data_IF_746564642136
#
_entry.id   IF_746564642136
#
_cell.length_a   1.000
_cell.length_b   1.000
_cell.length_c   1.000
_cell.angle_alpha   90.00
_cell.angle_beta   90.00
_cell.angle_gamma   90.00
#
_symmetry.space_group_name_H-M   'P 1'
#
loop_
_entity.id
_entity.type
_entity.pdbx_description
1 polymer ?
#
# COMPACT_ATOMS: atom_id res chain seq x y z
N UNK A 1 -8.73 18.05 0.40
CA UNK A 1 -7.36 17.93 0.97
C UNK A 1 -6.06 17.47 0.00
N UNK A 2 -4.67 18.01 0.07
CA UNK A 2 -4.23 17.27 -0.47
C UNK A 2 -3.52 16.11 -0.09
N UNK A 3 -3.74 15.35 -1.08
CA UNK A 3 -3.44 13.90 -0.62
C UNK A 3 -2.19 13.05 -1.72
N UNK A 4 -1.15 12.25 -0.77
CA UNK A 4 -0.15 11.64 -1.81
C UNK A 4 -0.43 10.17 -1.21
N UNK A 5 -0.68 9.56 -2.85
CA UNK A 5 -0.45 7.85 -2.71
C UNK A 5 0.99 7.65 -3.03
N UNK A 6 1.62 7.01 -2.12
CA UNK A 6 2.81 7.20 -1.87
C UNK A 6 3.17 5.58 -2.52
N UNK A 7 4.02 5.06 -3.99
CA UNK A 7 4.31 4.10 -3.80
C UNK A 7 2.98 3.49 -5.27
N UNK A 8 2.54 4.03 -5.72
CA UNK A 8 1.61 3.62 -6.23
C UNK A 8 1.37 4.02 -7.60
N UNK A 9 1.83 2.64 -8.34
CA UNK A 9 1.46 2.88 -9.68
C UNK A 9 -0.03 2.82 -10.65
N UNK A 10 -0.88 2.27 -10.13
CA UNK A 10 -2.10 1.60 -10.40
C UNK A 10 -3.40 2.96 -10.16
N UNK A 11 -3.15 3.60 -9.72
CA UNK A 11 -4.17 4.87 -9.20
C UNK A 11 -5.28 4.76 -8.77
N UNK A 12 -4.96 2.75 -7.99
CA UNK A 12 -6.76 3.08 -7.38
C UNK A 12 -6.78 3.78 -6.85
N UNK A 13 -6.05 3.95 -5.30
CA UNK A 13 -6.53 4.94 -4.00
C UNK A 13 -6.88 6.46 -4.68
N UNK A 14 -5.37 6.49 -5.65
CA UNK A 14 -5.51 7.94 -6.25
C UNK A 14 -6.39 8.12 -6.70
N UNK A 15 -7.48 7.57 -7.75
CA UNK A 15 -8.49 7.67 -8.73
C UNK A 15 -9.76 7.92 -7.12
N UNK A 16 -9.74 7.03 -6.28
CA UNK A 16 -11.09 7.17 -5.61
C UNK A 16 -10.82 8.51 -4.59
N UNK A 17 -9.79 9.29 -4.47
CA UNK A 17 -9.56 10.28 -3.58
C UNK A 17 -9.74 10.75 -4.82
N UNK A 18 -9.79 11.47 -5.68
CA UNK A 18 -10.04 12.43 -7.09
C UNK A 18 -11.35 12.31 -6.97
N UNK A 19 -12.24 11.00 -7.20
CA UNK A 19 -13.84 11.34 -6.92
C UNK A 19 -14.55 11.28 -5.59
N UNK A 20 -13.62 11.71 -4.78
CA UNK A 20 -14.21 12.41 -3.54
C UNK A 20 -13.47 13.90 -3.74
N UNK A 21 -13.28 15.11 -4.77
CA UNK A 21 -12.74 16.19 -4.78
C UNK A 21 -11.78 16.32 -4.28
N UNK A 22 -10.86 15.04 -4.12
CA UNK A 22 -9.52 15.77 -3.64
C UNK A 22 -8.40 15.94 -4.50
N UNK A 23 -7.36 16.93 -4.06
CA UNK A 23 -6.25 17.20 -4.45
C UNK A 23 -5.46 15.64 -4.31
N UNK A 24 -5.04 14.47 -5.04
CA UNK A 24 -5.14 13.18 -5.12
C UNK A 24 -3.61 13.07 -6.15
N UNK A 25 -2.65 12.62 -5.44
CA UNK A 25 -1.73 12.01 -6.63
C UNK A 25 -0.97 10.95 -6.30
N UNK A 26 -0.95 10.38 -7.43
CA UNK A 26 -0.22 9.32 -7.08
C UNK A 26 1.39 9.36 -7.48
N UNK A 27 1.91 8.58 -6.56
CA UNK A 27 3.54 8.33 -6.81
C UNK A 27 4.53 7.32 -6.78
N UNK A 28 5.16 6.96 -7.98
CA UNK A 28 5.98 5.67 -8.24
C UNK A 28 7.04 5.96 -9.06
N UNK A 29 7.68 4.88 -9.12
CA UNK A 29 9.24 5.16 -10.32
C UNK A 29 8.72 4.43 -11.37
N UNK A 30 7.66 3.89 -11.27
CA UNK A 30 7.21 3.24 -12.89
C UNK A 30 6.67 4.11 -13.43
N UNK A 31 5.81 4.16 -14.19
CA UNK A 31 5.00 4.47 -15.24
C UNK A 31 3.33 4.00 -14.90
N UNK A 32 2.44 4.79 -14.39
CA UNK A 32 1.37 4.63 -13.97
C UNK A 32 0.64 4.08 -14.91
N UNK A 33 -1.05 3.10 -14.54
CA UNK A 33 -1.26 1.84 -15.51
C UNK A 33 -2.69 2.72 -15.00
N UNK A 34 -3.25 3.48 -14.21
CA UNK A 34 -4.66 4.24 -14.07
C UNK A 34 -5.28 4.90 -14.98
N UNK A 35 -4.60 5.77 -16.06
CA UNK A 35 -4.92 6.38 -17.12
C UNK A 35 -4.98 7.81 -16.94
N UNK A 36 -4.20 8.14 -16.13
CA UNK A 36 -4.54 9.79 -15.20
C UNK A 36 -2.99 10.21 -15.22
N UNK A 37 -1.89 9.99 -16.12
CA UNK A 37 -0.49 10.35 -16.24
C UNK A 37 -0.33 12.30 -15.51
N UNK A 38 -1.64 13.06 -15.40
CA UNK A 38 -1.99 14.75 -15.22
C UNK A 38 -1.78 13.90 -13.30
N UNK A 39 -2.11 12.75 -12.64
CA UNK A 39 -2.48 12.97 -11.46
C UNK A 39 -1.34 11.91 -10.64
N UNK A 40 -0.08 12.12 -11.58
CA UNK A 40 0.58 10.95 -10.97
C UNK A 40 2.63 11.70 -11.36
N UNK A 41 3.25 11.43 -10.12
CA UNK A 41 4.46 12.25 -10.02
C UNK A 41 5.36 10.39 -10.42
N UNK A 42 5.86 10.71 -11.00
CA UNK A 42 6.73 9.99 -11.78
C UNK A 42 7.98 10.23 -11.17
N UNK A 43 8.72 9.96 -9.90
CA UNK A 43 9.78 10.19 -9.12
C UNK A 43 9.99 9.20 -7.67
N UNK A 44 11.21 9.27 -7.13
CA UNK A 44 11.01 8.66 -5.74
C UNK A 44 10.26 9.78 -5.05
N UNK A 45 9.22 8.60 -4.35
CA UNK A 45 8.55 9.89 -2.99
C UNK A 45 9.43 9.98 -2.24
N UNK A 46 10.72 9.72 -1.43
CA UNK A 46 11.27 10.37 -0.72
C UNK A 46 11.78 11.68 -0.86
N UNK A 47 11.17 12.27 -1.92
CA UNK A 47 11.52 13.59 -2.91
C UNK A 47 10.34 14.53 -2.24
N UNK A 48 9.59 14.00 -2.32
CA UNK A 48 8.10 14.27 -2.19
C UNK A 48 7.60 14.82 -1.15
N UNK A 49 7.69 13.85 0.26
CA UNK A 49 7.69 13.95 1.39
C UNK A 49 7.35 15.14 1.90
N UNK A 50 7.46 16.31 1.85
CA UNK A 50 7.68 17.62 2.14
C UNK A 50 6.95 18.41 1.61
N UNK A 51 6.08 17.82 0.18
CA UNK A 51 5.58 19.12 -0.58
C UNK A 51 3.92 19.84 0.00
N UNK A 52 4.24 19.61 1.48
CA UNK A 52 2.45 20.13 2.02
C UNK A 52 1.98 19.62 2.19
N UNK A 53 1.47 17.85 2.29
CA UNK A 53 0.32 17.14 2.15
C UNK A 53 -0.57 17.02 3.34
N UNK A 54 -1.63 17.03 3.37
CA UNK A 54 -2.72 17.12 4.33
C UNK A 54 -2.75 15.45 4.68
N UNK A 55 -2.18 14.67 4.25
CA UNK A 55 -2.94 12.77 4.08
C UNK A 55 -1.66 12.54 3.74
N UNK A 56 -1.03 11.05 3.77
CA UNK A 56 -0.46 10.07 2.65
C UNK A 56 -1.09 8.78 2.90
N UNK A 57 -1.19 7.90 2.12
CA UNK A 57 -1.34 6.30 2.08
C UNK A 57 -0.12 5.61 1.36
N UNK A 58 0.64 5.36 2.05
CA UNK A 58 1.72 4.58 1.33
C UNK A 58 1.60 3.09 1.35
N UNK A 59 2.64 2.68 0.04
CA UNK A 59 2.22 1.06 -0.23
C UNK A 59 3.93 0.59 -0.60
N UNK A 60 4.75 1.23 0.70
CA UNK A 60 6.19 0.60 0.22
C UNK A 60 6.22 -0.79 -0.23
N UNK A 61 7.40 -0.85 -1.21
CA UNK A 61 7.77 -2.44 -1.87
C UNK A 61 7.69 -3.96 -0.53
N UNK A 62 6.92 -4.82 -0.64
CA UNK A 62 6.84 -5.83 0.43
C UNK A 62 8.28 -6.90 0.28
N UNK A 63 8.72 -6.93 -0.88
CA UNK A 63 9.41 -7.67 -1.13
C UNK A 63 10.17 -8.81 -0.54
N UNK A 64 11.06 -8.02 0.61
CA UNK A 64 12.29 -8.37 1.84
C UNK A 64 11.43 -8.32 2.75
N UNK A 65 10.04 -7.37 3.29
CA UNK A 65 9.72 -7.35 4.81
C UNK A 65 8.39 -8.54 4.61
N UNK A 66 7.87 -8.60 3.85
CA UNK A 66 6.55 -9.50 4.06
C UNK A 66 7.11 -11.16 4.27
N UNK A 67 6.44 -11.70 5.25
CA UNK A 67 6.22 -13.31 5.43
C UNK A 67 6.31 -14.71 4.27
N UNK A 68 5.55 -13.79 2.89
CA UNK A 68 5.08 -14.58 2.15
C UNK A 68 6.52 -14.71 1.32
N UNK A 69 7.62 -13.80 1.13
CA UNK A 69 8.22 -14.21 0.49
C UNK A 69 9.88 -15.12 1.00
N UNK A 70 9.69 -14.99 2.90
CA UNK A 70 10.68 -15.78 3.19
C UNK A 70 11.39 -17.23 2.94
N UNK A 71 10.61 -17.65 2.59
CA UNK A 71 11.11 -19.18 2.39
C UNK A 71 11.12 -19.58 1.13
N UNK A 72 11.24 -18.57 0.07
CA UNK A 72 12.30 -18.19 -1.29
C UNK A 72 13.61 -17.69 -0.93
N UNK A 73 12.98 -16.38 -0.21
CA UNK A 73 14.29 -15.52 -0.15
C UNK A 73 15.50 -16.56 0.56
N UNK A 74 15.25 -17.47 1.88
CA UNK A 74 16.26 -17.72 2.00
C UNK A 74 16.58 -19.06 1.30
N UNK A 75 16.28 -19.19 0.53
CA UNK A 75 16.99 -20.61 -0.70
C UNK A 75 17.84 -19.83 -1.86
N UNK A 76 17.64 -18.12 -1.62
CA UNK A 76 18.47 -17.43 -2.51
C UNK A 76 19.54 -16.41 -2.05
N UNK A 77 20.45 -16.76 -1.51
CA UNK A 77 21.42 -15.95 -0.85
C UNK A 77 22.70 -15.21 -1.34
N UNK A 78 22.22 -15.10 -2.86
CA UNK A 78 22.45 -14.52 -4.16
C UNK A 78 22.03 -13.22 -3.70
N UNK A 79 20.83 -13.00 -3.64
CA UNK A 79 19.80 -11.59 -3.30
C UNK A 79 20.71 -10.67 -2.48
N UNK A 80 20.99 -11.05 -1.61
CA UNK A 80 21.77 -10.39 -0.09
C UNK A 80 20.46 -10.20 0.81
N UNK A 81 19.42 -10.85 0.48
CA UNK A 81 18.40 -10.48 1.12
C UNK A 81 17.95 -9.73 2.67
N UNK A 82 18.83 -10.29 3.43
CA UNK A 82 18.72 -9.81 4.83
C UNK A 82 19.55 -8.18 4.92
N UNK A 83 20.44 -7.95 3.75
CA UNK A 83 20.51 -6.27 4.05
C UNK A 83 19.25 -5.51 3.04
N UNK A 84 19.21 -6.41 2.12
CA UNK A 84 17.70 -5.70 1.32
C UNK A 84 16.21 -5.28 2.36
N UNK A 85 16.22 -6.46 3.21
CA UNK A 85 15.69 -6.43 4.18
C UNK A 85 15.56 -5.48 5.77
N UNK A 86 16.73 -4.80 5.16
CA UNK A 86 17.23 -3.92 6.48
C UNK A 86 16.76 -2.38 5.60
N UNK A 87 17.32 -2.22 4.45
CA UNK A 87 17.30 -1.23 3.40
C UNK A 87 15.62 -0.93 3.15
N UNK A 88 14.77 -2.09 3.19
CA UNK A 88 13.32 -1.99 2.53
C UNK A 88 12.91 -1.20 4.35
N UNK A 89 13.27 -2.24 5.55
CA UNK A 89 12.76 -1.77 6.51
C UNK A 89 12.91 0.24 7.08
N UNK A 90 14.20 0.15 6.57
CA UNK A 90 14.34 1.99 6.70
C UNK A 90 13.31 2.51 5.61
N UNK A 91 13.18 2.46 4.53
CA UNK A 91 12.37 2.79 3.78
C UNK A 91 10.84 2.86 3.95
N UNK A 92 10.50 2.31 4.64
CA UNK A 92 8.79 1.48 5.42
C UNK A 92 9.20 2.91 6.43
N UNK A 93 9.77 2.95 7.10
CA UNK A 93 10.28 3.76 8.63
C UNK A 93 10.15 5.24 7.59
N UNK A 94 10.83 5.60 6.80
CA UNK A 94 11.02 6.87 5.98
C UNK A 94 9.18 7.65 6.01
N UNK A 95 8.21 6.70 5.73
CA UNK A 95 6.80 7.53 5.52
C UNK A 95 6.40 7.08 7.14
N UNK A 96 6.51 6.36 7.92
CA UNK A 96 6.01 6.44 9.01
C UNK A 96 6.43 7.96 9.75
N UNK A 97 7.62 8.53 9.65
CA UNK A 97 8.52 9.83 9.67
C UNK A 97 8.33 10.39 9.04
N UNK A 98 7.48 10.88 7.99
CA UNK A 98 7.26 11.58 7.07
C UNK A 98 6.34 13.18 7.89
N UNK A 99 6.91 14.64 7.73
CA UNK A 99 6.55 15.33 8.31
C UNK A 99 5.34 15.89 7.58
N UNK A 100 4.03 14.41 7.29
CA UNK A 100 2.68 14.89 7.27
C UNK A 100 1.88 14.24 8.55
N UNK A 101 0.91 14.99 8.31
CA UNK A 101 -0.08 15.02 9.83
C UNK A 101 -0.81 13.65 9.97
N UNK A 102 -1.62 13.11 8.82
CA UNK A 102 -2.12 11.99 9.05
C UNK A 102 -1.65 10.99 8.00
N UNK A 103 -1.44 9.59 8.23
CA UNK A 103 -0.34 8.43 7.73
C UNK A 103 -1.32 7.03 7.68
N UNK A 104 -1.64 6.86 6.86
CA UNK A 104 -1.35 5.04 6.63
C UNK A 104 -0.39 4.39 5.51
N UNK A 105 0.01 3.70 6.43
CA UNK A 105 1.46 3.07 5.84
C UNK A 105 0.66 1.57 5.28
N UNK A 106 0.96 1.22 4.16
CA UNK A 106 -0.04 -0.19 3.82
C UNK A 106 1.13 -1.40 3.68
N UNK A 107 0.77 -2.49 4.07
CA UNK A 107 1.92 -4.07 3.53
C UNK A 107 0.89 -5.50 4.20
N UNK A 108 1.44 -6.13 3.82
CA UNK A 108 1.40 -7.57 4.21
C UNK A 108 1.93 -7.67 5.45
N UNK A 109 1.36 -8.84 6.26
CA UNK A 109 2.25 -9.07 7.78
C UNK A 109 3.52 -9.85 7.15
N UNK A 110 4.02 -9.43 8.14
CA UNK A 110 5.53 -9.40 7.84
C UNK A 110 6.48 -8.74 8.53
N UNK A 111 7.91 -8.33 8.64
CA UNK A 111 8.92 -8.39 10.07
C UNK A 111 8.93 -7.00 10.59
N UNK A 112 8.32 -6.12 10.04
CA UNK A 112 8.06 -4.81 11.08
C UNK A 112 6.99 -4.95 11.87
N UNK A 113 6.00 -5.98 12.21
CA UNK A 113 5.28 -6.56 13.27
C UNK A 113 6.36 -6.66 14.39
N UNK A 114 7.71 -6.74 14.43
CA UNK A 114 8.69 -7.14 15.19
C UNK A 114 9.53 -6.08 15.13
N UNK A 115 10.47 -5.47 13.89
CA UNK A 115 11.16 -4.21 13.69
C UNK A 115 10.40 -2.65 14.08
N UNK A 116 9.60 -2.79 13.88
CA UNK A 116 9.01 -1.32 14.14
C UNK A 116 8.10 -1.17 15.70
N UNK A 117 6.67 -1.80 15.52
CA UNK A 117 5.48 -2.44 16.46
C UNK A 117 4.53 -3.17 15.82
N UNK A 118 3.44 -3.60 16.39
CA UNK A 118 2.07 -4.00 15.22
C UNK A 118 1.36 -3.09 14.81
N UNK A 119 1.30 -3.53 13.91
CA UNK A 119 0.11 -2.97 13.37
C UNK A 119 -1.29 -2.37 13.96
N UNK A 120 -1.77 -1.22 13.54
CA UNK A 120 -3.07 -0.75 14.31
C UNK A 120 -4.04 -1.34 13.80
N UNK A 121 -4.31 -2.27 12.95
CA UNK A 121 -5.34 -2.65 11.86
C UNK A 121 -4.71 -4.18 11.12
N UNK A 122 -5.60 -4.92 11.15
CA UNK A 122 -5.38 -5.92 9.89
C UNK A 122 -7.26 -5.82 8.97
N UNK A 123 -7.24 -6.08 7.69
CA UNK A 123 -8.17 -5.68 7.39
C UNK A 123 -7.52 -7.19 5.86
N UNK A 124 -9.23 -6.98 5.57
CA UNK A 124 -9.16 -8.43 4.41
C UNK A 124 -10.46 -7.58 3.39
N UNK A 125 -9.80 -7.65 2.18
CA UNK A 125 -11.19 -7.63 0.75
C UNK A 125 -12.03 -7.69 1.18
N UNK A 126 -12.61 -8.94 1.50
CA UNK A 126 -13.68 -9.37 1.90
C UNK A 126 -14.63 -8.27 2.82
N UNK A 127 -14.13 -7.51 3.94
CA UNK A 127 -14.26 -6.89 4.51
C UNK A 127 -15.34 -5.52 3.27
N UNK A 128 -14.72 -5.08 2.76
CA UNK A 128 -14.88 -4.03 1.08
C UNK A 128 -15.73 -4.62 0.43
N UNK A 129 -16.17 -5.51 0.07
CA UNK A 129 -17.07 -6.07 -1.01
C UNK A 129 -16.51 -7.28 -1.84
N UNK A 130 -15.12 -7.44 -1.41
CA UNK A 130 -13.81 -8.70 -2.38
C UNK A 130 -14.19 -9.78 -1.83
N UNK A 131 -14.61 -11.01 -2.48
CA UNK A 131 -14.96 -12.56 -1.91
C UNK A 131 -13.07 -12.64 -1.91
N UNK A 132 -12.36 -12.03 -1.67
CA UNK A 132 -10.79 -12.85 -1.73
C UNK A 132 -10.43 -11.96 -0.13
N UNK A 133 -9.70 -13.00 0.45
CA UNK A 133 -8.77 -13.57 1.55
C UNK A 133 -7.32 -13.14 1.34
N UNK A 134 -7.00 -11.85 1.98
CA UNK A 134 -5.60 -11.62 2.10
C UNK A 134 -5.45 -10.20 3.11
N UNK A 135 -4.50 -10.45 4.04
CA UNK A 135 -4.02 -9.91 4.88
C UNK A 135 -3.37 -8.48 4.77
N UNK A 136 -3.52 -7.59 4.76
CA UNK A 136 -3.00 -5.95 4.57
C UNK A 136 -3.19 -5.81 5.99
N UNK A 137 -1.89 -5.39 6.44
CA UNK A 137 -2.11 -4.59 7.47
C UNK A 137 -2.05 -2.76 7.41
N UNK A 138 -2.35 -2.40 8.56
CA UNK A 138 -2.28 -0.48 8.54
C UNK A 138 -1.29 -0.12 9.39
N UNK A 139 -0.31 0.36 9.24
CA UNK A 139 -0.01 1.76 10.53
C UNK A 139 -0.34 2.85 10.35
N UNK A 140 -1.11 3.82 11.16
CA UNK A 140 -1.66 4.79 11.22
C UNK A 140 -1.11 5.49 11.92
N UNK A 141 -0.93 6.99 11.42
CA UNK A 141 -0.63 8.20 12.35
C UNK A 141 -1.84 9.17 12.48
N UNK A 142 -2.37 9.97 12.87
CA UNK A 142 -3.65 10.55 13.70
C UNK A 142 -4.72 10.20 12.31
N UNK A 143 -4.92 8.60 12.15
CA UNK A 143 -6.36 8.40 11.70
C UNK A 143 -7.04 7.55 12.50
N UNK A 144 -7.98 7.80 12.52
CA UNK A 144 -9.10 6.30 12.71
C UNK A 144 -8.76 4.88 12.03
N UNK A 145 -8.61 3.95 12.39
CA UNK A 145 -8.85 2.34 11.86
C UNK A 145 -10.15 2.18 10.78
N UNK A 146 -10.02 1.64 9.67
CA UNK A 146 -10.69 2.02 8.74
C UNK A 146 -11.77 0.97 8.54
N UNK A 147 -13.01 1.49 8.77
CA UNK A 147 -14.18 0.67 8.60
C UNK A 147 -14.44 -0.62 7.50
N UNK A 148 -15.45 -1.75 7.84
CA UNK A 148 -15.28 -2.60 7.23
C UNK A 148 -16.70 -1.47 6.50
N UNK A 149 -16.82 -1.76 5.07
CA UNK A 149 -17.95 -1.23 4.28
C UNK A 149 -19.02 -2.09 3.83
N UNK A 150 -19.03 -3.57 3.08
CA UNK A 150 -19.46 -4.31 2.78
C UNK A 150 -19.31 -5.88 2.90
N UNK A 151 -19.34 -6.60 3.88
CA UNK A 151 -19.15 -7.92 4.25
C UNK A 151 -19.62 -9.10 3.46
N UNK A 152 -18.63 -9.51 2.75
CA UNK A 152 -18.96 -10.83 1.72
C UNK A 152 -18.80 -12.09 3.16
N UNK A 153 -20.06 -12.82 2.84
CA UNK A 153 -19.73 -13.93 3.46
C UNK A 153 -19.05 -15.36 2.91
N UNK A 154 -18.40 -15.86 3.87
CA UNK A 154 -17.57 -17.01 3.33
C UNK A 154 -18.67 -18.24 2.33
N UNK A 155 -17.71 -18.98 1.42
CA UNK A 155 -16.39 -18.90 1.37
C UNK A 155 -15.72 -17.97 0.71
N UNK A 156 -14.47 -17.51 1.29
CA UNK A 156 -13.44 -16.51 0.35
C UNK A 156 -12.32 -17.31 -0.22
N UNK A 157 -12.36 -16.79 -1.15
CA UNK A 157 -11.29 -17.22 -2.14
C UNK A 157 -9.46 -16.69 -1.90
N UNK A 158 -8.77 -17.38 -1.65
CA UNK A 158 -7.02 -17.36 -1.42
C UNK A 158 -6.50 -16.52 -2.67
N UNK A 159 -5.81 -15.62 -2.37
CA UNK A 159 -4.89 -14.89 -3.46
C UNK A 159 -4.00 -16.21 -4.09
N UNK A 160 -3.97 -16.30 -5.38
CA UNK A 160 -2.75 -16.75 -5.85
C UNK A 160 -1.34 -15.91 -6.03
N UNK A 161 -0.62 -16.36 -4.17
CA UNK A 161 0.77 -16.10 -4.02
C UNK A 161 1.57 -15.97 -5.62
N UNK A 162 1.30 -17.23 -6.53
CA UNK A 162 2.77 -17.60 -7.70
C UNK A 162 1.95 -16.84 -9.03
N UNK A 163 0.60 -16.26 -8.63
CA UNK A 163 0.47 -15.69 -10.37
C UNK A 163 1.95 -14.51 -10.67
N UNK A 164 2.21 -14.84 -12.18
CA UNK A 164 3.07 -13.58 -12.05
C UNK A 164 2.34 -12.69 -13.21
N UNK A 165 1.54 -12.52 -13.16
CA UNK A 165 0.79 -11.94 -14.01
C UNK A 165 0.85 -10.09 -13.48
N UNK A 166 1.01 -9.35 -14.37
CA UNK A 166 1.50 -7.84 -14.00
C UNK A 166 0.43 -7.01 -14.43
N UNK A 167 0.13 -5.89 -14.06
CA UNK A 167 -0.54 -4.55 -15.11
C UNK A 167 0.19 -4.16 -16.02
N UNK A 168 -0.01 -2.94 -16.46
CA UNK A 168 0.61 -2.49 -17.63
C UNK A 168 1.83 -1.12 -16.95
N UNK A 169 1.87 -1.23 -16.11
CA UNK A 169 2.86 -0.73 -15.26
C UNK A 169 4.01 -1.64 -14.68
N UNK A 170 3.82 -3.00 -14.69
CA UNK A 170 5.31 -3.58 -14.47
C UNK A 170 4.60 -4.04 -12.98
N UNK A 171 4.10 -3.74 -12.29
CA UNK A 171 3.80 -4.37 -10.84
C UNK A 171 2.98 -5.24 -11.20
N UNK A 172 2.72 -6.64 -10.05
CA UNK A 172 2.00 -7.54 -9.76
C UNK A 172 0.37 -7.23 -9.74
N UNK A 173 -0.17 -7.50 -10.37
CA UNK A 173 -1.49 -7.23 -9.84
C UNK A 173 -1.97 -7.80 -8.47
N UNK A 174 -1.08 -8.74 -7.61
CA UNK A 174 -1.65 -8.80 -6.49
C UNK A 174 -1.41 -7.84 -5.58
N UNK A 175 -0.54 -6.58 -5.88
CA UNK A 175 -0.25 -5.30 -5.54
C UNK A 175 -1.29 -4.31 -5.71
N UNK A 176 -2.14 -4.88 -6.18
CA UNK A 176 -2.98 -3.65 -6.48
C UNK A 176 -4.30 -3.13 -5.60
N UNK A 177 -4.34 -1.97 -4.91
CA UNK A 177 -5.35 -2.17 -3.91
C UNK A 177 -6.68 -2.27 -4.47
N UNK A 178 -7.80 -3.55 -3.72
CA UNK A 178 -9.01 -3.72 -4.28
C UNK A 178 -10.10 -2.13 -4.37
N UNK A 179 -11.00 -2.57 -5.00
CA UNK A 179 -11.66 -1.21 -4.94
C UNK A 179 -12.32 -0.36 -4.11
N UNK A 180 -13.15 -1.51 -3.73
CA UNK A 180 -13.34 -1.06 -2.00
C UNK A 180 -12.42 -0.84 -1.03
N UNK A 181 -11.58 -1.37 -0.84
CA UNK A 181 -10.86 -0.85 -0.38
C UNK A 181 -10.88 1.26 -0.43
N UNK A 182 -9.83 0.80 -1.57
CA UNK A 182 -9.83 2.26 -1.82
C UNK A 182 -10.72 3.28 -1.61
N UNK A 183 -12.53 3.01 -1.99
CA UNK A 183 -13.25 3.62 -2.01
C UNK A 183 -13.65 4.00 -0.60
N UNK A 184 -13.49 2.68 0.37
CA UNK A 184 -13.56 3.64 1.83
C UNK A 184 -12.38 4.11 2.37
N UNK A 185 -11.02 4.28 1.94
CA UNK A 185 -10.39 5.16 2.21
C UNK A 185 -10.43 6.69 2.03
N UNK A 186 -10.80 6.46 0.77
CA UNK A 186 -11.34 7.71 0.44
C UNK A 186 -12.89 8.40 0.57
N UNK A 187 -13.69 7.89 1.57
CA UNK A 187 -14.70 8.06 2.11
C UNK A 187 -14.61 8.53 3.85
N UNK A 188 -13.71 7.61 4.18
CA UNK A 188 -13.28 8.17 5.73
C UNK A 188 -12.15 8.51 5.82
N UNK A 189 -11.15 9.20 4.95
CA UNK A 189 -10.11 9.63 5.22
C UNK A 189 -10.30 10.92 4.70
N UNK A 190 -11.06 11.19 3.13
CA UNK A 190 -10.99 12.07 2.84
C UNK A 190 -11.77 13.45 3.23
#
# INVERSE_FOLDING_TARGET
MKVLVACEESQAVCIAFRKKGHEAFSCDTQNCSGGHPEWHIKDDVLNHLHDGWDLMVAHPPCKYICNGGNNWLNRRPDLAWRENRELSAQFFLRFIEAPINKIAVENPIGCMNSKYRKPDQIIHPYMFGHDIRKDTCFWLKNLPPLMPTLHIPPPHRKIDYWSNKRNPGGRSLKSVTYQGIADAMSEQWG
#
